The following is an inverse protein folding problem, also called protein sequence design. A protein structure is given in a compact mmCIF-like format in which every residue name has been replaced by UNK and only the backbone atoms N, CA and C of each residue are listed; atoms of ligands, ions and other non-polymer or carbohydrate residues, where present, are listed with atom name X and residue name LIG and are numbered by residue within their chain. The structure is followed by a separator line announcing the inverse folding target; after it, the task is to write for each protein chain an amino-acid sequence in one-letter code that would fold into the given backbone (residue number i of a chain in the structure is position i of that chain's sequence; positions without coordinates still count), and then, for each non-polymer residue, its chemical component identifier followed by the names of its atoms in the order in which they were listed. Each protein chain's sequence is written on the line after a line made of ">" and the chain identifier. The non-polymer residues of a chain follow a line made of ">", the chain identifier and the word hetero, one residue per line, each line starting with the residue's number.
data_IF_695478200276
#
_entry.id   IF_695478200276
#
_cell.length_a   1.000
_cell.length_b   1.000
_cell.length_c   1.000
_cell.angle_alpha   90.00
_cell.angle_beta   90.00
_cell.angle_gamma   90.00
#
_symmetry.space_group_name_H-M   'P 1'
#
loop_
_entity.id
_entity.type
_entity.pdbx_description
1 polymer ?
#
# COMPACT_ATOMS: atom_id res chain seq x y z
N UNK A 1 12.73 -28.64 -40.00
CA UNK A 1 13.97 -27.55 -40.10
C UNK A 1 13.23 -26.77 -39.63
N UNK A 2 14.33 -26.01 -39.12
CA UNK A 2 13.28 -24.51 -37.95
C UNK A 2 14.34 -23.73 -38.27
N UNK A 3 13.86 -21.82 -39.07
CA UNK A 3 15.28 -21.52 -39.01
C UNK A 3 15.46 -20.93 -37.87
N UNK A 4 16.84 -20.67 -37.09
CA UNK A 4 17.25 -20.43 -36.04
C UNK A 4 18.02 -19.25 -36.58
N UNK A 5 18.17 -18.57 -35.05
CA UNK A 5 19.23 -17.50 -35.35
C UNK A 5 20.52 -17.42 -34.04
N UNK A 6 21.89 -17.45 -34.41
CA UNK A 6 22.40 -17.88 -33.47
C UNK A 6 23.37 -16.63 -33.61
N UNK A 7 23.32 -16.17 -32.18
CA UNK A 7 24.09 -14.97 -31.20
C UNK A 7 24.83 -15.42 -29.99
N UNK A 8 25.83 -14.23 -30.08
CA UNK A 8 26.65 -14.54 -28.88
C UNK A 8 26.27 -13.82 -27.71
N UNK A 9 25.75 -14.10 -26.72
CA UNK A 9 25.66 -13.16 -25.28
C UNK A 9 26.14 -14.06 -24.14
N UNK A 10 26.23 -12.82 -23.49
CA UNK A 10 26.60 -13.35 -21.69
C UNK A 10 25.68 -14.29 -21.14
N UNK A 11 25.81 -15.06 -20.24
CA UNK A 11 24.60 -15.73 -19.62
C UNK A 11 23.80 -14.47 -18.89
N UNK A 12 24.16 -13.49 -18.48
CA UNK A 12 22.87 -12.86 -18.20
C UNK A 12 22.36 -11.77 -18.72
N UNK A 13 22.46 -11.68 -19.75
CA UNK A 13 21.88 -11.31 -20.91
C UNK A 13 21.28 -12.16 -21.26
N UNK A 14 21.07 -13.28 -21.73
CA UNK A 14 20.18 -14.69 -21.93
C UNK A 14 19.01 -14.88 -21.23
N UNK A 15 19.30 -14.68 -19.77
CA UNK A 15 18.51 -14.98 -18.36
C UNK A 15 17.30 -14.10 -18.84
N UNK A 16 18.15 -12.41 -18.73
CA UNK A 16 17.49 -11.16 -19.02
C UNK A 16 16.05 -11.64 -20.17
N UNK A 17 16.96 -11.64 -21.15
CA UNK A 17 15.63 -11.69 -22.40
C UNK A 17 14.88 -12.85 -22.15
N UNK A 18 15.21 -14.13 -22.00
CA UNK A 18 14.28 -14.80 -21.10
C UNK A 18 13.19 -14.55 -20.10
N UNK A 19 13.52 -13.39 -19.02
CA UNK A 19 12.76 -13.42 -18.03
C UNK A 19 11.83 -12.33 -19.14
N UNK A 20 12.04 -11.45 -19.76
CA UNK A 20 11.14 -10.71 -20.43
C UNK A 20 10.26 -11.23 -21.50
N UNK A 21 10.37 -12.40 -22.31
CA UNK A 21 9.55 -13.17 -23.12
C UNK A 21 8.97 -13.71 -22.23
N UNK A 22 8.86 -14.27 -21.14
CA UNK A 22 8.35 -15.23 -20.08
C UNK A 22 7.13 -14.30 -19.70
N UNK A 23 7.33 -12.73 -19.57
CA UNK A 23 6.83 -11.57 -18.98
C UNK A 23 5.75 -10.97 -20.24
N UNK A 24 6.17 -11.52 -21.42
CA UNK A 24 4.94 -11.77 -22.65
C UNK A 24 3.93 -12.31 -22.73
N UNK A 25 3.94 -13.29 -22.17
CA UNK A 25 2.84 -14.57 -22.17
C UNK A 25 1.42 -13.62 -21.61
N UNK A 26 0.30 -14.19 -21.92
CA UNK A 26 -0.56 -13.80 -21.70
C UNK A 26 -1.22 -14.37 -20.84
N UNK A 27 -0.87 -15.92 -20.19
CA UNK A 27 -1.09 -16.65 -19.16
C UNK A 27 -0.83 -16.61 -17.86
N UNK A 28 -0.55 -15.68 -17.67
CA UNK A 28 0.45 -15.08 -16.34
C UNK A 28 -0.72 -14.38 -15.32
N UNK A 29 -0.27 -14.81 -14.41
CA UNK A 29 -1.39 -14.41 -13.03
C UNK A 29 -0.54 -13.08 -12.81
N UNK A 30 -1.55 -11.54 -12.21
CA UNK A 30 -1.12 -10.84 -11.58
C UNK A 30 0.12 -10.63 -10.59
N UNK A 31 0.14 -11.71 -9.73
CA UNK A 31 1.21 -11.98 -8.89
C UNK A 31 2.67 -12.50 -9.90
N UNK A 32 2.21 -13.41 -10.54
CA UNK A 32 3.30 -13.77 -11.17
C UNK A 32 4.40 -12.57 -12.10
N UNK A 33 3.39 -11.89 -12.64
CA UNK A 33 3.61 -10.62 -13.44
C UNK A 33 3.95 -9.64 -12.58
N UNK A 34 4.09 -9.13 -11.22
CA UNK A 34 4.68 -8.48 -9.98
C UNK A 34 5.63 -8.89 -9.88
N UNK A 35 6.08 -10.37 -9.75
CA UNK A 35 7.34 -11.19 -9.42
C UNK A 35 8.41 -10.80 -10.51
N UNK A 36 7.63 -10.81 -11.77
CA UNK A 36 9.14 -10.43 -12.97
C UNK A 36 9.36 -9.36 -12.95
N UNK A 37 8.52 -8.49 -12.83
CA UNK A 37 8.68 -7.18 -12.40
C UNK A 37 10.12 -6.57 -11.38
N UNK A 38 9.44 -7.54 -10.14
CA UNK A 38 10.19 -7.14 -9.30
C UNK A 38 11.76 -7.57 -9.90
N UNK A 39 12.24 -8.76 -10.61
CA UNK A 39 13.34 -9.66 -10.78
C UNK A 39 13.82 -8.47 -11.43
N UNK A 40 13.54 -8.26 -12.83
CA UNK A 40 13.82 -7.34 -13.73
C UNK A 40 14.58 -5.87 -12.27
N UNK A 41 13.57 -5.37 -11.89
CA UNK A 41 14.50 -4.05 -10.51
C UNK A 41 15.38 -4.91 -9.97
N UNK A 42 15.43 -5.57 -8.85
CA UNK A 42 16.05 -6.48 -7.89
C UNK A 42 17.44 -7.22 -8.51
N UNK A 43 17.52 -7.40 -9.79
CA UNK A 43 18.87 -8.52 -10.15
C UNK A 43 19.52 -7.69 -10.96
N UNK A 44 18.41 -6.95 -11.95
CA UNK A 44 19.09 -5.97 -13.19
C UNK A 44 19.53 -4.74 -13.14
N UNK A 45 19.34 -4.05 -12.10
CA UNK A 45 19.30 -2.80 -11.82
C UNK A 45 18.10 -2.16 -12.44
N UNK A 46 16.93 -2.32 -13.18
CA UNK A 46 16.32 -1.56 -13.84
C UNK A 46 15.42 -0.92 -12.43
N UNK A 47 14.89 0.41 -13.32
CA UNK A 47 13.66 0.95 -12.52
C UNK A 47 12.40 1.08 -13.43
N UNK A 48 11.42 1.31 -12.40
CA UNK A 48 9.84 0.83 -12.99
C UNK A 48 9.72 1.72 -14.27
N UNK A 49 10.49 2.38 -14.42
CA UNK A 49 10.36 3.69 -15.72
C UNK A 49 11.06 2.30 -16.77
N UNK A 50 12.36 2.26 -16.75
CA UNK A 50 13.04 1.10 -17.54
C UNK A 50 12.11 -0.24 -17.83
N UNK A 51 11.45 -0.81 -16.38
CA UNK A 51 10.66 -2.14 -17.16
C UNK A 51 9.40 -1.75 -17.55
N UNK A 52 8.69 -0.79 -17.15
CA UNK A 52 7.69 0.00 -17.64
C UNK A 52 7.87 0.04 -19.35
N UNK A 53 8.72 0.98 -19.84
CA UNK A 53 9.03 0.54 -21.39
C UNK A 53 9.62 -0.68 -22.19
N UNK A 54 10.24 -1.34 -21.70
CA UNK A 54 10.39 -2.96 -21.72
C UNK A 54 9.49 -3.85 -22.51
N UNK A 55 8.60 -3.88 -21.36
CA UNK A 55 6.95 -4.18 -21.40
C UNK A 55 6.51 -3.55 -21.94
N UNK A 56 6.32 -2.53 -22.47
CA UNK A 56 5.11 -1.59 -23.37
C UNK A 56 3.94 -1.22 -22.41
N UNK A 57 3.64 -0.94 -21.49
CA UNK A 57 2.95 -0.36 -19.92
C UNK A 57 3.08 0.56 -19.24
N UNK A 58 2.38 0.94 -18.95
CA UNK A 58 2.86 2.24 -18.00
C UNK A 58 3.66 2.01 -16.86
N UNK A 59 4.56 3.26 -16.40
CA UNK A 59 5.00 3.13 -14.95
C UNK A 59 4.06 3.13 -14.20
N UNK A 60 2.74 3.31 -14.06
CA UNK A 60 1.60 3.32 -12.96
C UNK A 60 1.33 2.07 -13.04
N UNK A 61 1.12 1.07 -13.90
CA UNK A 61 1.06 -0.38 -14.06
C UNK A 61 2.07 -1.22 -13.33
N UNK A 62 3.45 -0.87 -13.92
CA UNK A 62 4.25 -1.37 -13.16
C UNK A 62 4.37 -0.73 -11.43
N UNK A 63 4.41 -0.03 -11.11
CA UNK A 63 4.36 0.38 -9.68
C UNK A 63 3.37 -0.50 -8.83
N UNK A 64 1.91 -0.77 -9.39
CA UNK A 64 0.54 -1.11 -8.82
C UNK A 64 0.69 -2.17 -8.95
N UNK A 65 1.45 -3.11 -10.08
CA UNK A 65 1.85 -4.25 -9.63
C UNK A 65 2.61 -4.82 -8.65
N UNK A 66 4.09 -4.39 -8.80
CA UNK A 66 4.64 -4.73 -7.59
C UNK A 66 4.28 -4.46 -6.21
N UNK A 67 3.21 -3.13 -6.45
CA UNK A 67 2.92 -3.01 -4.98
C UNK A 67 1.75 -4.96 -4.46
N UNK A 68 1.24 -5.19 -5.34
CA UNK A 68 0.82 -6.31 -4.74
C UNK A 68 1.42 -7.45 -3.81
N UNK A 69 2.61 -7.08 -4.11
CA UNK A 69 4.01 -8.29 -3.70
C UNK A 69 3.64 -8.14 -1.73
N UNK A 70 3.52 -6.96 -1.68
CA UNK A 70 3.78 -5.79 -0.83
C UNK A 70 2.11 -6.60 0.45
N UNK A 71 1.12 -7.39 -0.35
CA UNK A 71 -0.14 -7.93 0.35
C UNK A 71 0.32 -9.25 1.24
N UNK A 72 -0.32 -9.40 2.30
CA UNK A 72 -0.30 -10.74 2.66
C UNK A 72 -0.52 -12.00 1.86
N UNK A 73 0.07 -12.64 2.18
CA UNK A 73 0.25 -14.15 1.21
C UNK A 73 -1.07 -14.54 1.14
N UNK A 74 -2.26 -14.82 2.14
CA UNK A 74 -3.60 -14.95 1.90
C UNK A 74 -4.36 -14.32 1.49
N UNK A 75 -3.74 -12.71 0.93
CA UNK A 75 -4.86 -12.27 -0.43
C UNK A 75 -3.87 -12.19 -1.74
N UNK A 76 -2.65 -12.54 -1.68
CA UNK A 76 -1.94 -13.14 -3.24
C UNK A 76 -2.91 -14.85 -3.36
N UNK A 77 -2.47 -15.24 -2.69
CA UNK A 77 -3.37 -16.43 -2.78
C UNK A 77 -4.95 -16.41 -3.56
N UNK A 78 -5.74 -15.26 -3.09
CA UNK A 78 -6.93 -14.89 -3.24
C UNK A 78 -6.75 -14.47 -4.90
N UNK A 79 -6.12 -13.88 -5.67
CA UNK A 79 -5.33 -13.29 -6.39
C UNK A 79 -5.28 -14.61 -7.48
N UNK A 80 -4.16 -15.37 -7.18
CA UNK A 80 -3.84 -16.46 -7.87
C UNK A 80 -5.11 -17.42 -8.14
N UNK A 81 -5.99 -17.39 -7.39
CA UNK A 81 -7.32 -18.68 -7.33
C UNK A 81 -8.16 -17.59 -8.24
N UNK A 82 -7.69 -16.49 -8.61
CA UNK A 82 -9.01 -15.91 -9.16
C UNK A 82 -10.30 -15.14 -8.62
N UNK A 83 -10.35 -15.40 -7.29
CA UNK A 83 -11.35 -15.11 -6.56
C UNK A 83 -10.72 -12.79 -6.22
N UNK A 84 -9.93 -12.79 -6.53
CA UNK A 84 -9.54 -11.71 -6.59
C UNK A 84 -9.08 -11.24 -7.75
N UNK A 85 -9.41 -9.99 -8.42
CA UNK A 85 -8.94 -9.44 -9.12
C UNK A 85 -7.88 -8.34 -9.01
N UNK A 86 -6.63 -8.18 -9.80
CA UNK A 86 -5.87 -7.00 -9.55
C UNK A 86 -5.81 -5.87 -9.17
N UNK A 87 -7.54 -5.26 -9.77
CA UNK A 87 -8.15 -4.32 -9.12
C UNK A 87 -8.35 -4.30 -7.54
N UNK A 88 -8.88 -5.39 -7.04
CA UNK A 88 -9.40 -5.36 -5.55
C UNK A 88 -7.96 -5.50 -4.93
N UNK A 89 -7.07 -5.79 -5.22
CA UNK A 89 -5.74 -6.24 -4.58
C UNK A 89 -5.31 -4.93 -4.37
N UNK A 90 -5.61 -4.27 -5.37
CA UNK A 90 -4.58 -2.27 -5.17
C UNK A 90 -5.46 -2.05 -4.74
N UNK A 91 -6.80 -1.47 -4.56
CA UNK A 91 -7.43 -1.68 -3.31
C UNK A 91 -7.35 -1.62 -1.40
N UNK A 92 -6.50 -2.97 -2.04
CA UNK A 92 -6.30 -3.58 -0.53
C UNK A 92 -4.88 -2.87 -0.06
N UNK A 93 -4.43 -2.69 -1.17
CA UNK A 93 -2.69 -1.86 -0.95
C UNK A 93 -2.54 -1.08 -0.24
N UNK A 94 -2.01 -0.89 1.15
CA UNK A 94 -2.43 0.16 2.33
C UNK A 94 -3.27 0.27 3.24
N UNK A 95 -3.95 -0.92 3.40
CA UNK A 95 -4.92 -0.41 4.53
C UNK A 95 -4.06 -1.78 5.60
N UNK A 96 -5.11 -1.23 6.93
CA UNK A 96 -3.87 -2.24 7.76
C UNK A 96 -4.44 -3.51 8.00
N UNK A 97 -5.52 -4.17 7.36
CA UNK A 97 -6.10 -5.13 7.76
C UNK A 97 -6.53 -5.95 6.60
N UNK A 98 -5.99 -6.09 5.21
CA UNK A 98 -5.94 -6.32 3.89
C UNK A 98 -6.57 -8.16 3.90
N UNK A 99 -6.22 -9.04 4.99
CA UNK A 99 -6.80 -9.88 4.95
C UNK A 99 -8.19 -10.35 5.24
N UNK A 100 -8.89 -9.40 6.04
CA UNK A 100 -9.60 -9.33 6.59
C UNK A 100 -10.84 -8.76 5.60
N UNK A 101 -10.66 -7.70 4.73
CA UNK A 101 -10.95 -6.82 4.23
C UNK A 101 -11.39 -7.54 2.51
N UNK A 102 -10.16 -8.66 2.68
CA UNK A 102 -10.20 -9.56 1.00
C UNK A 102 -11.36 -10.68 1.30
N UNK A 103 -11.38 -11.30 2.21
CA UNK A 103 -12.13 -12.36 2.95
C UNK A 103 -13.23 -11.54 2.35
N UNK A 104 -14.02 -10.25 3.04
CA UNK A 104 -15.03 -9.51 2.88
C UNK A 104 -15.59 -9.22 1.54
N UNK A 105 -14.27 -9.09 0.64
CA UNK A 105 -15.01 -8.38 -0.79
C UNK A 105 -15.46 -9.51 -1.29
N UNK A 106 -14.91 -10.96 -1.02
CA UNK A 106 -15.04 -12.50 -1.60
C UNK A 106 -16.73 -12.76 -1.26
N UNK A 107 -16.31 -12.36 0.33
CA UNK A 107 -17.92 -12.81 0.61
C UNK A 107 -18.85 -12.62 -0.14
N UNK A 108 -18.91 -11.37 -0.20
CA UNK A 108 -20.13 -10.45 -0.68
C UNK A 108 -20.13 -10.14 -2.08
N UNK A 109 -18.58 -10.56 -2.76
CA UNK A 109 -19.32 -10.49 -4.31
C UNK A 109 -18.31 -9.05 -4.42
N UNK A 110 -17.83 -8.58 -3.81
CA UNK A 110 -18.19 -6.74 -4.53
C UNK A 110 -17.11 -6.45 -5.49
N UNK A 111 -17.50 -5.34 -5.79
CA UNK A 111 -16.59 -4.42 -7.64
C UNK A 111 -15.58 -4.07 -7.18
N UNK A 112 -14.75 -3.50 -7.68
CA UNK A 112 -13.70 -2.90 -7.55
C UNK A 112 -14.18 -1.67 -6.94
N UNK A 113 -15.05 -0.79 -7.33
CA UNK A 113 -15.25 0.55 -6.70
C UNK A 113 -15.97 0.51 -5.40
N UNK A 114 -16.45 -0.55 -5.00
CA UNK A 114 -17.17 -0.53 -3.73
C UNK A 114 -16.19 -1.54 -2.49
N UNK A 115 -15.03 -2.83 -3.28
CA UNK A 115 -13.52 -2.45 -2.59
C UNK A 115 -13.08 -1.02 -2.02
N UNK A 116 -12.64 -0.24 -3.05
CA UNK A 116 -12.24 0.63 -2.94
C UNK A 116 -13.17 1.61 -1.90
N UNK A 117 -14.27 1.98 -1.81
CA UNK A 117 -15.14 2.71 -1.00
C UNK A 117 -14.63 1.86 0.22
N UNK A 118 -14.91 0.50 0.55
CA UNK A 118 -14.97 -0.27 1.57
C UNK A 118 -13.29 0.48 2.08
N UNK A 119 -12.38 -0.03 1.65
CA UNK A 119 -10.77 0.17 1.87
C UNK A 119 -10.46 1.41 2.15
N UNK A 120 -11.03 2.75 1.67
CA UNK A 120 -10.88 4.22 2.20
C UNK A 120 -11.70 3.89 3.22
N UNK A 121 -12.86 3.59 3.75
CA UNK A 121 -13.58 3.71 5.18
C UNK A 121 -13.35 2.75 6.28
N UNK A 122 -12.15 1.91 5.97
CA UNK A 122 -11.30 1.06 7.10
C UNK A 122 -10.03 2.12 7.13
N UNK A 123 -9.26 2.41 6.22
CA UNK A 123 -8.40 3.41 6.78
C UNK A 123 -8.87 4.82 7.50
N UNK A 124 -9.82 5.21 6.77
CA UNK A 124 -10.49 6.77 7.65
C UNK A 124 -10.67 6.41 8.91
N UNK A 125 -11.21 4.94 9.16
CA UNK A 125 -11.48 4.43 10.89
C UNK A 125 -10.52 4.52 11.40
N UNK A 126 -9.08 4.20 10.70
CA UNK A 126 -7.28 3.90 11.03
C UNK A 126 -7.04 5.43 11.85
N UNK A 127 -7.37 5.87 10.67
CA UNK A 127 -6.87 7.74 11.24
C UNK A 127 -7.22 7.79 12.66
N UNK A 128 -8.61 8.05 12.71
CA UNK A 128 -9.26 8.06 13.92
C UNK A 128 -9.29 7.69 15.10
N UNK A 129 -8.80 6.11 15.04
CA UNK A 129 -8.64 5.50 16.39
C UNK A 129 -7.22 5.89 16.63
N UNK A 130 -6.10 5.83 15.42
CA UNK A 130 -4.65 6.23 16.04
C UNK A 130 -4.60 8.20 16.38
N UNK A 131 -5.34 8.52 15.79
CA UNK A 131 -5.53 10.28 16.29
C UNK A 131 -6.41 10.42 18.04
N UNK A 132 -7.61 9.33 18.32
CA UNK A 132 -7.90 9.07 19.50
C UNK A 132 -7.04 8.46 20.31
N UNK A 133 -6.42 7.53 20.19
CA UNK A 133 -4.69 7.09 20.74
C UNK A 133 -3.87 7.89 21.36
N UNK A 134 -3.18 8.89 19.89
CA UNK A 134 -2.82 9.86 20.39
C UNK A 134 -3.12 10.85 21.48
N UNK A 135 -4.40 11.56 21.03
CA UNK A 135 -5.21 12.09 22.17
C UNK A 135 -5.28 11.77 23.53
N UNK A 136 -5.82 10.45 23.51
CA UNK A 136 -5.36 9.53 25.08
C UNK A 136 -3.92 9.37 25.91
N UNK A 137 -3.10 9.30 24.67
CA UNK A 137 -1.44 9.62 25.10
C UNK A 137 -0.79 10.99 25.59
N UNK A 138 -1.35 12.01 24.88
CA UNK A 138 -1.02 13.21 25.17
C UNK A 138 -1.74 13.80 26.09
N UNK A 139 -3.44 12.96 26.58
CA UNK A 139 -3.68 13.84 27.89
C UNK A 139 -3.74 12.75 29.24
N UNK A 140 -2.50 11.81 28.84
CA UNK A 140 -1.72 11.61 30.13
C UNK A 140 -1.27 12.63 30.69
N UNK A 141 -2.99 13.45 31.97
CA UNK A 141 -2.95 14.25 32.84
C UNK A 141 -1.34 15.00 33.03
N UNK A 142 -1.32 15.73 32.92
CA UNK A 142 0.28 16.62 33.31
C UNK A 142 -1.27 16.99 34.61
N UNK A 143 -1.42 16.63 35.80
CA UNK A 143 -2.25 17.17 36.89
C UNK A 143 -1.56 18.60 37.04
N UNK A 144 -2.32 19.80 36.64
CA UNK A 144 -1.68 21.28 36.30
C UNK A 144 -2.02 21.51 38.06
N UNK A 145 -1.13 22.04 38.49
CA UNK A 145 -0.71 22.63 39.74
C UNK A 145 -1.62 23.55 40.10
N UNK A 146 -2.09 23.55 41.11
CA UNK A 146 -3.24 24.38 41.62
C UNK A 146 -3.18 25.65 41.09
N UNK A 147 -1.75 26.15 41.20
CA UNK A 147 -1.42 27.83 40.90
C UNK A 147 -1.70 28.01 39.52
N UNK A 148 -1.51 26.79 38.66
CA UNK A 148 -1.85 26.63 37.55
C UNK A 148 -3.09 26.81 37.14
N UNK A 149 -4.06 26.42 37.86
CA UNK A 149 -5.75 26.24 37.62
C UNK A 149 -6.22 27.79 38.32
N UNK A 150 -5.08 28.20 39.38
CA UNK A 150 -5.67 29.80 40.18
C UNK A 150 -5.57 30.80 39.01
N UNK A 151 -4.03 31.07 38.00
CA UNK A 151 -3.92 31.51 37.12
C UNK A 151 -4.56 31.67 36.14
N UNK A 152 -5.24 30.49 35.42
CA UNK A 152 -6.07 30.45 34.18
C UNK A 152 -7.58 30.71 34.27
N UNK A 153 -7.88 31.03 35.55
CA UNK A 153 -9.31 31.18 36.47
C UNK A 153 -9.22 33.25 36.37
N UNK A 154 -8.11 33.78 36.59
CA UNK A 154 -8.12 34.39 37.26
C UNK A 154 -7.74 35.34 35.70
N UNK A 155 -7.28 34.54 34.83
CA UNK A 155 -7.00 35.68 33.24
C UNK A 155 -8.22 35.87 32.86
N UNK A 156 -8.74 35.01 32.87
CA UNK A 156 -10.41 34.50 32.28
C UNK A 156 -11.30 35.27 33.18
N UNK A 157 -10.90 35.24 33.90
CA UNK A 157 -12.33 36.68 34.69
C UNK A 157 -11.83 38.28 33.85
N UNK A 158 -10.49 38.13 34.12
CA UNK A 158 -9.68 39.59 33.77
C UNK A 158 -10.05 39.92 32.55
N UNK A 159 -9.97 39.21 31.09
CA UNK A 159 -10.30 39.09 29.77
C UNK A 159 -11.19 38.74 29.33
N UNK A 160 -12.64 38.23 30.54
CA UNK A 160 -13.84 37.59 29.47
C UNK A 160 -13.53 36.69 28.66
N UNK A 161 -12.83 36.32 28.59
CA UNK A 161 -12.11 34.81 27.57
C UNK A 161 -12.00 33.75 28.36
N UNK A 162 -12.55 32.22 28.05
CA UNK A 162 -11.69 31.50 28.39
C UNK A 162 -10.30 30.99 28.16
N UNK A 163 -9.50 31.20 28.60
CA UNK A 163 -7.79 31.10 28.56
C UNK A 163 -7.28 29.49 29.15
N UNK A 164 -6.54 28.93 28.14
CA UNK A 164 -5.72 27.61 28.77
C UNK A 164 -4.44 28.01 28.88
N UNK A 165 -3.36 28.00 29.99
CA UNK A 165 -2.35 27.99 29.84
C UNK A 165 -1.52 26.42 29.60
N UNK A 166 -0.82 26.65 28.83
CA UNK A 166 -0.10 25.25 28.03
C UNK A 166 1.65 25.57 28.15
N UNK A 167 2.43 24.33 29.67
CA UNK A 167 3.80 24.61 29.75
C UNK A 167 4.07 24.25 28.52
N UNK A 168 5.46 24.32 27.59
CA UNK A 168 5.65 24.23 26.80
C UNK A 168 7.17 23.50 27.66
N UNK A 169 7.73 21.97 28.11
CA UNK A 169 8.68 21.68 28.23
C UNK A 169 9.70 21.75 27.21
#
# INVERSE_FOLDING_TARGET
>A
QVPVVIREMDDETVYKIALIENLQREDLTAIEEALGYRRLMDDYGHTQEDVAEIIGKSRSHVANMVRLLGLPASVQNLVNDGKLSAGHARALAGVDNPAELAREIVAKGLSVRQAEKLAASAAGRTIKHKVAGIKNAVTGAVEKDHDTLALEKHISDLLGLRTELIQKN
#
